data_IF_262425327691
#
_entry.id   IF_262425327691
#
_cell.length_a   1.000
_cell.length_b   1.000
_cell.length_c   1.000
_cell.angle_alpha   90.00
_cell.angle_beta   90.00
_cell.angle_gamma   90.00
#
_symmetry.space_group_name_H-M   'P 1'
#
loop_
_entity.id
_entity.type
_entity.pdbx_description
1 polymer ?
#
# COMPACT_ATOMS: atom_id res chain seq x y z
N UNK A 1 4.46 3.03 24.22
CA UNK A 1 4.52 2.37 22.59
C UNK A 1 5.95 3.20 22.43
N UNK A 2 7.69 2.70 22.27
CA UNK A 2 8.80 3.17 22.59
C UNK A 2 8.80 4.12 20.66
N UNK A 3 9.22 5.35 21.38
CA UNK A 3 9.33 6.36 20.27
C UNK A 3 10.73 5.49 18.70
N UNK A 4 9.61 5.50 17.41
CA UNK A 4 11.02 4.64 16.18
C UNK A 4 11.29 6.11 15.47
N UNK A 5 12.49 6.34 15.91
CA UNK A 5 13.37 7.51 15.33
C UNK A 5 13.57 6.69 13.67
N UNK A 6 14.77 8.07 12.93
CA UNK A 6 15.23 7.76 11.89
C UNK A 6 14.57 7.04 10.53
N UNK A 7 12.79 7.23 10.33
CA UNK A 7 11.89 6.50 9.28
C UNK A 7 12.22 7.06 8.51
N UNK A 8 12.77 8.51 7.91
CA UNK A 8 12.53 9.16 7.09
C UNK A 8 13.76 8.66 6.24
N UNK A 9 15.07 8.46 6.64
CA UNK A 9 16.58 7.91 6.45
C UNK A 9 16.24 6.96 6.16
N UNK A 10 15.62 5.64 6.81
CA UNK A 10 15.28 4.51 6.19
C UNK A 10 14.58 4.74 5.25
N UNK A 11 13.55 5.24 4.78
CA UNK A 11 12.62 5.28 3.77
C UNK A 11 13.39 5.69 2.08
N UNK A 12 14.51 6.55 2.29
CA UNK A 12 15.34 6.62 1.63
C UNK A 12 16.70 6.65 0.73
N UNK A 13 16.74 5.12 1.72
CA UNK A 13 18.13 4.29 1.72
C UNK A 13 17.81 3.59 0.39
N UNK A 14 19.05 3.46 -0.37
CA UNK A 14 19.11 2.92 -1.69
C UNK A 14 18.46 1.83 -1.72
N UNK A 15 18.96 0.42 -0.47
CA UNK A 15 18.34 -0.87 -0.38
C UNK A 15 17.11 -0.64 -0.48
N UNK A 16 16.68 -0.10 0.18
CA UNK A 16 15.29 0.13 0.46
C UNK A 16 14.57 0.23 -1.15
N UNK A 17 14.38 1.79 -1.49
CA UNK A 17 14.59 1.97 -2.74
C UNK A 17 14.05 0.77 -4.21
N UNK A 18 15.47 -0.04 -3.90
CA UNK A 18 15.90 -1.34 -4.47
C UNK A 18 14.91 -2.46 -4.59
N UNK A 19 14.58 -2.83 -3.21
CA UNK A 19 13.31 -3.28 -3.03
C UNK A 19 11.77 -3.34 -2.90
N UNK A 20 11.66 -1.80 -2.74
CA UNK A 20 10.59 -1.12 -3.04
C UNK A 20 10.11 -1.78 -5.13
N UNK A 21 11.21 -0.58 -5.51
CA UNK A 21 10.98 -1.19 -7.09
C UNK A 21 10.77 -2.56 -7.40
N UNK A 22 11.27 -3.66 -6.58
CA UNK A 22 11.06 -5.15 -7.00
C UNK A 22 9.50 -5.61 -6.36
N UNK A 23 8.78 -4.92 -5.50
CA UNK A 23 7.77 -5.23 -5.27
C UNK A 23 6.68 -4.42 -6.04
N UNK A 24 7.34 -3.12 -6.32
CA UNK A 24 6.58 -2.08 -7.34
C UNK A 24 6.29 -3.03 -8.66
N UNK A 25 7.57 -3.43 -9.20
CA UNK A 25 7.56 -4.24 -10.61
C UNK A 25 6.55 -5.51 -10.42
N UNK A 26 6.78 -6.33 -9.44
CA UNK A 26 5.95 -7.76 -9.40
C UNK A 26 4.91 -8.22 -9.72
N UNK A 27 4.64 -8.82 -11.21
CA UNK A 27 3.73 -9.04 -11.98
C UNK A 27 2.86 -8.01 -12.85
N UNK A 28 4.09 -7.20 -13.03
CA UNK A 28 3.51 -5.39 -13.94
C UNK A 28 4.54 -5.15 -14.75
N UNK A 29 6.01 -6.13 -14.98
CA UNK A 29 6.38 -6.36 -15.66
C UNK A 29 6.13 -5.51 -17.84
N UNK A 30 5.05 -6.00 -17.99
CA UNK A 30 4.92 -5.60 -19.02
C UNK A 30 3.86 -4.51 -19.33
N UNK A 31 3.65 -3.31 -18.24
CA UNK A 31 2.97 -1.84 -18.10
C UNK A 31 3.93 -1.19 -18.32
N UNK A 32 3.66 -0.27 -19.22
CA UNK A 32 4.64 0.34 -20.11
C UNK A 32 5.52 1.69 -18.97
N UNK A 33 4.52 1.87 -17.93
CA UNK A 33 5.59 3.22 -17.40
C UNK A 33 6.54 2.12 -16.13
N UNK A 34 6.35 0.71 -16.27
CA UNK A 34 7.65 0.03 -16.21
C UNK A 34 8.81 -0.32 -16.86
N UNK A 35 8.25 -0.55 -18.20
CA UNK A 35 9.19 -0.53 -19.30
C UNK A 35 9.77 1.15 -19.20
N UNK A 36 9.30 1.40 -19.35
CA UNK A 36 9.91 3.05 -19.08
C UNK A 36 11.04 2.58 -17.94
N UNK A 37 10.45 2.91 -16.79
CA UNK A 37 11.19 3.04 -15.48
C UNK A 37 12.75 2.02 -15.76
N UNK A 38 12.59 1.06 -16.57
CA UNK A 38 13.39 -0.37 -16.96
C UNK A 38 14.51 0.23 -17.51
N UNK A 39 14.34 1.31 -18.49
CA UNK A 39 15.39 2.10 -19.35
C UNK A 39 16.46 2.19 -18.59
N UNK A 40 16.58 2.62 -17.71
CA UNK A 40 17.32 3.13 -16.49
C UNK A 40 17.18 3.00 -15.13
N UNK A 41 17.43 2.04 -14.07
CA UNK A 41 16.38 1.80 -13.12
C UNK A 41 17.66 2.21 -11.83
N UNK A 42 18.47 1.96 -12.41
CA UNK A 42 19.74 2.51 -11.28
C UNK A 42 19.46 4.43 -11.44
N UNK A 43 19.71 5.07 -12.53
CA UNK A 43 19.32 5.97 -12.51
C UNK A 43 18.34 7.07 -11.97
N UNK A 44 16.95 6.23 -12.48
CA UNK A 44 16.13 6.45 -11.25
C UNK A 44 16.06 6.23 -10.21
N UNK A 45 16.60 5.06 -9.63
CA UNK A 45 16.23 5.15 -8.39
C UNK A 45 17.13 5.92 -7.58
N UNK A 46 18.70 6.41 -7.86
CA UNK A 46 19.12 7.51 -7.63
C UNK A 46 18.90 8.63 -7.60
N UNK A 47 17.75 9.02 -8.99
CA UNK A 47 17.41 10.25 -8.24
C UNK A 47 16.30 10.69 -8.08
N UNK A 48 15.50 9.23 -7.44
CA UNK A 48 14.24 9.31 -6.63
C UNK A 48 14.87 9.76 -5.19
N UNK A 49 15.90 8.78 -4.93
CA UNK A 49 16.76 9.29 -3.74
C UNK A 49 17.40 10.33 -3.40
N UNK A 50 18.06 10.94 -4.59
CA UNK A 50 18.41 12.36 -4.40
C UNK A 50 17.58 13.16 -4.07
N UNK A 51 16.62 13.17 -4.77
CA UNK A 51 14.85 13.89 -4.25
C UNK A 51 14.56 13.92 -3.19
N UNK A 52 14.48 12.69 -2.70
CA UNK A 52 14.09 12.47 -1.49
C UNK A 52 15.02 13.11 -0.42
N UNK A 53 16.08 12.81 -0.48
CA UNK A 53 17.41 13.44 0.86
C UNK A 53 17.18 14.99 0.82
N UNK A 54 17.13 15.55 -0.63
CA UNK A 54 16.87 17.16 -1.22
C UNK A 54 15.78 17.66 -0.32
N UNK A 55 14.33 16.90 0.53
CA UNK A 55 12.99 17.37 0.63
C UNK A 55 12.58 17.76 -0.89
N UNK A 56 13.05 17.25 -2.11
CA UNK A 56 12.69 18.07 -2.93
C UNK A 56 11.52 17.29 -3.93
N UNK A 57 11.48 15.76 -3.29
CA UNK A 57 10.03 15.11 -4.27
C UNK A 57 8.60 15.55 -4.29
N UNK A 58 8.26 15.42 -5.10
CA UNK A 58 6.55 15.85 -5.73
C UNK A 58 6.20 14.70 -6.17
N UNK A 59 5.26 14.68 -5.40
CA UNK A 59 3.91 13.78 -6.32
C UNK A 59 3.39 14.87 -7.42
N UNK A 60 3.33 13.86 -8.52
CA UNK A 60 2.76 14.81 -9.78
C UNK A 60 0.91 15.31 -10.16
N UNK A 61 0.32 15.69 -10.40
CA UNK A 61 -0.97 15.69 -10.83
C UNK A 61 -1.02 14.09 -10.66
N UNK A 62 -2.29 13.43 -10.42
CA UNK A 62 -3.07 12.29 -10.57
C UNK A 62 -3.39 12.53 -11.78
N UNK A 63 -3.75 10.95 -12.97
CA UNK A 63 -4.35 10.98 -13.86
C UNK A 63 -5.52 10.38 -13.75
N UNK A 64 -6.76 10.97 -13.75
CA UNK A 64 -8.13 10.19 -13.13
C UNK A 64 -8.73 9.58 -14.77
N UNK A 65 -9.62 8.99 -14.39
CA UNK A 65 -9.94 7.84 -15.48
C UNK A 65 -11.02 6.96 -14.84
N UNK A 66 -12.47 7.31 -15.78
CA UNK A 66 -13.72 5.82 -14.76
C UNK A 66 -13.29 4.45 -14.93
N UNK A 67 -13.61 3.54 -14.36
CA UNK A 67 -13.49 2.10 -14.83
C UNK A 67 -14.62 1.61 -14.27
N UNK A 68 -15.48 0.44 -14.86
CA UNK A 68 -16.40 0.39 -14.41
C UNK A 68 -16.44 -1.38 -14.32
N UNK A 69 -16.35 -2.30 -13.01
CA UNK A 69 -15.93 -3.39 -12.71
C UNK A 69 -16.25 -3.77 -10.99
N UNK A 70 -17.16 -4.16 -10.76
CA UNK A 70 -19.27 -4.09 -11.53
C UNK A 70 -19.56 -2.96 -11.25
N UNK A 71 -18.99 -1.90 -10.84
CA UNK A 71 -19.44 -0.23 -10.39
C UNK A 71 -18.81 0.69 -10.96
N UNK A 72 -18.96 1.54 -11.03
CA UNK A 72 -18.44 2.74 -11.36
C UNK A 72 -17.67 3.19 -10.44
N UNK A 73 -16.21 3.69 -10.44
CA UNK A 73 -15.20 3.74 -9.79
C UNK A 73 -14.22 4.52 -10.51
N UNK A 74 -14.11 6.26 -10.06
CA UNK A 74 -12.91 6.86 -10.58
C UNK A 74 -11.61 6.07 -9.78
N UNK A 75 -11.10 6.18 -10.56
CA UNK A 75 -9.44 5.80 -10.92
C UNK A 75 -8.78 6.53 -10.86
N UNK A 76 -7.56 6.93 -9.58
CA UNK A 76 -6.78 8.24 -9.75
C UNK A 76 -5.32 7.52 -9.59
N UNK A 77 -4.53 7.68 -11.34
CA UNK A 77 -3.03 6.85 -11.13
C UNK A 77 -2.01 7.91 -11.07
N UNK A 78 -0.85 7.23 -10.71
CA UNK A 78 0.15 7.97 -10.50
C UNK A 78 1.03 7.16 -11.32
N UNK A 79 2.41 8.01 -12.29
CA UNK A 79 3.51 7.37 -12.50
C UNK A 79 4.11 6.21 -11.67
N UNK A 80 4.88 5.12 -12.20
CA UNK A 80 5.65 3.91 -11.64
C UNK A 80 6.27 4.03 -10.96
N UNK A 81 7.30 5.53 -10.87
CA UNK A 81 8.48 6.12 -9.97
C UNK A 81 7.36 6.48 -8.86
N UNK A 82 6.35 7.05 -8.44
CA UNK A 82 5.58 7.19 -7.19
C UNK A 82 4.91 5.85 -6.94
N UNK A 83 4.39 5.04 -7.51
CA UNK A 83 4.92 3.60 -6.98
C UNK A 83 5.76 3.07 -6.62
N UNK A 84 6.79 3.18 -6.69
CA UNK A 84 8.00 3.05 -6.01
C UNK A 84 8.40 3.39 -4.70
N UNK A 85 8.41 4.58 -4.49
CA UNK A 85 8.53 5.38 -3.46
C UNK A 85 7.34 5.19 -2.49
N UNK A 86 5.65 4.76 -3.12
CA UNK A 86 5.00 4.42 -2.17
C UNK A 86 5.18 2.89 -1.40
N UNK A 87 5.64 2.27 -2.03
CA UNK A 87 6.41 1.05 -1.53
C UNK A 87 7.65 1.15 -0.67
N UNK A 88 8.40 2.20 -0.82
CA UNK A 88 9.67 2.46 -0.04
C UNK A 88 9.29 2.65 1.47
N UNK A 89 8.25 3.75 1.25
CA UNK A 89 6.98 4.08 2.51
C UNK A 89 6.68 2.98 3.15
N UNK A 90 6.22 1.98 2.40
CA UNK A 90 5.13 1.07 2.91
C UNK A 90 5.83 -0.42 3.80
N UNK A 91 7.28 -0.25 2.71
CA UNK A 91 8.33 -1.11 3.46
C UNK A 91 8.64 -0.59 4.87
N UNK A 92 8.71 0.51 5.62
CA UNK A 92 8.91 0.80 6.79
C UNK A 92 7.42 0.90 7.78
N UNK A 93 6.61 1.29 7.47
CA UNK A 93 5.65 2.02 8.03
C UNK A 93 4.54 0.67 8.39
N UNK A 94 4.17 -0.27 7.16
CA UNK A 94 3.30 -1.03 7.48
C UNK A 94 3.54 -2.04 9.10
N UNK A 95 4.95 -2.69 8.52
CA UNK A 95 4.84 -3.65 10.54
C UNK A 95 4.55 -2.63 11.51
N UNK A 96 5.13 -1.42 11.31
CA UNK A 96 4.70 -0.58 12.97
C UNK A 96 2.72 -0.33 12.78
N UNK A 97 2.35 -0.39 11.55
CA UNK A 97 1.51 0.17 12.35
C UNK A 97 -0.17 -1.77 12.05
N UNK A 98 0.74 -2.67 11.59
CA UNK A 98 -0.08 -3.63 11.54
C UNK A 98 0.35 -4.88 13.12
N UNK A 99 1.10 -4.44 13.56
CA UNK A 99 1.91 -4.13 15.45
C UNK A 99 0.80 -4.05 15.80
N UNK A 100 -0.14 -2.54 15.72
CA UNK A 100 -1.11 -2.21 16.54
C UNK A 100 -2.35 -2.37 16.43
N UNK A 101 -2.66 -2.84 15.01
CA UNK A 101 -4.35 -2.60 14.68
C UNK A 101 -4.78 -3.57 15.42
N UNK A 102 -5.82 -3.87 15.45
CA UNK A 102 -6.66 -4.99 16.46
C UNK A 102 -6.79 -5.67 15.72
N UNK A 103 -7.11 -7.25 16.13
CA UNK A 103 -7.07 -8.54 15.51
C UNK A 103 -7.75 -8.36 14.17
N UNK A 104 -9.14 -7.78 14.53
CA UNK A 104 -10.32 -7.77 13.68
C UNK A 104 -10.03 -6.73 12.72
N UNK A 105 -9.07 -5.98 11.81
CA UNK A 105 -8.58 -5.51 11.18
C UNK A 105 -8.42 -6.45 10.08
N UNK A 106 -8.64 -6.61 9.03
CA UNK A 106 -8.50 -7.26 7.50
C UNK A 106 -8.24 -7.03 6.37
N UNK A 107 -8.76 -6.09 5.93
CA UNK A 107 -8.29 -5.66 4.23
C UNK A 107 -6.89 -4.86 4.11
N UNK A 108 -6.03 -5.21 3.25
CA UNK A 108 -5.05 -4.65 2.88
C UNK A 108 -3.68 -5.31 3.35
N UNK A 109 -3.98 -6.26 4.57
CA UNK A 109 -3.15 -6.57 5.72
C UNK A 109 -2.68 -8.24 5.16
N UNK A 110 -1.52 -8.13 5.44
CA UNK A 110 -0.77 -9.72 4.74
C UNK A 110 -1.18 -10.69 5.65
N UNK A 111 -1.60 -11.98 5.48
CA UNK A 111 -2.50 -12.74 5.89
C UNK A 111 -3.77 -12.73 7.09
N UNK A 112 -4.33 -11.72 6.80
CA UNK A 112 -5.33 -11.38 7.27
C UNK A 112 -6.66 -11.73 6.42
N UNK A 113 -6.72 -10.78 5.40
CA UNK A 113 -7.50 -10.83 4.51
C UNK A 113 -9.33 -11.68 4.85
N UNK A 114 -9.93 -11.43 3.58
CA UNK A 114 -11.47 -12.35 3.67
C UNK A 114 -11.22 -13.54 4.30
N UNK A 115 -10.56 -14.26 3.98
CA UNK A 115 -10.80 -15.50 4.67
C UNK A 115 -10.41 -15.41 6.33
N UNK A 116 -9.77 -14.32 6.46
CA UNK A 116 -9.58 -14.39 8.14
C UNK A 116 -10.99 -14.14 9.14
N UNK A 117 -11.37 -13.18 8.45
CA UNK A 117 -12.62 -12.44 8.80
C UNK A 117 -14.20 -13.31 8.61
N UNK A 118 -13.85 -14.56 7.41
CA UNK A 118 -14.94 -15.49 7.56
C UNK A 118 -14.40 -16.35 8.56
N UNK A 119 -13.30 -16.89 8.65
CA UNK A 119 -13.45 -17.72 9.54
C UNK A 119 -13.52 -17.17 10.95
N UNK A 120 -12.95 -16.18 11.90
CA UNK A 120 -13.40 -15.17 12.62
C UNK A 120 -15.32 -15.82 12.95
N UNK A 121 -15.94 -14.93 11.85
CA UNK A 121 -16.95 -15.24 11.73
C UNK A 121 -17.93 -16.54 12.29
N UNK A 122 -17.26 -17.39 11.65
CA UNK A 122 -18.31 -18.70 11.43
C UNK A 122 -17.42 -19.42 12.77
N UNK A 123 -16.91 -18.81 13.70
CA UNK A 123 -16.67 -19.38 14.92
C UNK A 123 -17.67 -18.32 15.81
N UNK A 124 -17.82 -17.40 15.65
CA UNK A 124 -18.72 -16.32 16.50
C UNK A 124 -20.20 -16.48 16.22
N UNK A 125 -20.16 -16.80 14.92
CA UNK A 125 -22.12 -17.08 14.77
C UNK A 125 -22.53 -18.18 15.63
N UNK A 126 -21.31 -19.29 16.17
CA UNK A 126 -22.10 -20.54 16.91
C UNK A 126 -22.86 -19.96 17.98
N UNK A 127 -22.18 -18.78 18.66
CA UNK A 127 -23.18 -17.90 19.62
C UNK A 127 -24.63 -17.16 19.15
N UNK A 128 -25.73 -18.53 18.84
CA UNK A 128 -26.86 -17.69 18.10
C UNK A 128 -27.23 -17.06 19.14
N UNK A 129 -27.57 -17.17 20.35
CA UNK A 129 -28.26 -16.13 21.38
C UNK A 129 -27.66 -14.44 21.28
N UNK A 130 -26.50 -14.44 21.33
CA UNK A 130 -25.63 -13.52 21.77
C UNK A 130 -25.51 -12.63 20.18
N UNK A 131 -25.82 -13.17 19.09
CA UNK A 131 -25.05 -13.13 17.52
C UNK A 131 -26.25 -12.76 16.76
N UNK A 132 -27.36 -12.63 17.14
CA UNK A 132 -28.51 -12.59 16.79
C UNK A 132 -29.02 -11.13 16.09
N UNK A 133 -28.52 -10.42 16.01
CA UNK A 133 -28.45 -9.20 15.69
C UNK A 133 -27.07 -8.52 15.33
N UNK A 134 -26.75 -7.95 14.38
CA UNK A 134 -25.50 -7.20 13.77
C UNK A 134 -26.19 -6.09 13.21
N UNK A 135 -25.07 -4.94 13.76
CA UNK A 135 -24.63 -3.53 13.42
C UNK A 135 -24.09 -3.18 11.78
N UNK A 136 -24.93 -3.20 10.97
CA UNK A 136 -24.79 -2.82 9.57
C UNK A 136 -24.26 -1.14 9.52
N UNK A 137 -23.17 -0.77 9.11
CA UNK A 137 -22.47 0.91 9.08
C UNK A 137 -21.59 0.84 7.74
N UNK A 138 -22.17 1.93 7.11
CA UNK A 138 -21.47 2.25 5.56
C UNK A 138 -20.90 4.03 5.81
N UNK A 139 -19.46 4.17 5.61
CA UNK A 139 -18.85 5.06 5.16
C UNK A 139 -18.59 5.24 4.04
N UNK A 140 -19.20 6.76 3.25
CA UNK A 140 -18.39 7.62 2.37
C UNK A 140 -17.48 8.13 2.13
N UNK A 141 -16.50 8.05 1.22
CA UNK A 141 -15.36 9.01 1.19
C UNK A 141 -14.25 9.12 2.07
N UNK A 142 -13.15 7.97 2.40
CA UNK A 142 -11.88 7.85 2.73
C UNK A 142 -10.56 7.91 2.02
#
# INVERSE_FOLDING_TARGET
>A
MKRIGYLYDKICSLDNLILAYQKARKGKAKQYGVKLFEKDVNGNLIQIQQELLNLTYRTPEYKTYTVYDPKEREISCLPFSDRVVHHAIMNILEPIWTSIFIRNTYSCIKGRGIHGVLRHLKRDLKDVENTRYCLKIDTRKF
#
